data_IF_748283058923
#
_entry.id   IF_748283058923
#
_cell.length_a   1.000
_cell.length_b   1.000
_cell.length_c   1.000
_cell.angle_alpha   90.00
_cell.angle_beta   90.00
_cell.angle_gamma   90.00
#
_symmetry.space_group_name_H-M   'P 1'
#
loop_
_entity.id
_entity.type
_entity.pdbx_description
1 polymer ?
#
# COMPACT_ATOMS: atom_id res chain seq x y z
N UNK A 1 13.14 55.09 -15.85
CA UNK A 1 12.59 54.71 -16.95
C UNK A 1 11.29 54.24 -16.26
N UNK A 2 10.11 54.43 -16.73
CA UNK A 2 8.75 54.23 -16.52
C UNK A 2 7.65 53.43 -17.46
N UNK A 3 7.02 52.46 -17.18
CA UNK A 3 6.68 52.02 -18.36
C UNK A 3 4.70 51.33 -17.22
N UNK A 4 3.52 51.76 -17.94
CA UNK A 4 2.46 51.83 -17.32
C UNK A 4 2.00 51.05 -17.51
N UNK A 5 1.01 50.57 -16.95
CA UNK A 5 -1.04 50.00 -17.10
C UNK A 5 -1.81 49.90 -15.91
N UNK A 6 -2.77 50.81 -15.51
CA UNK A 6 -3.90 51.12 -15.18
C UNK A 6 -4.82 49.57 -15.41
N UNK A 7 -6.12 49.82 -14.80
CA UNK A 7 -7.13 49.76 -14.87
C UNK A 7 -7.98 49.13 -14.20
N UNK A 8 -9.59 49.54 -13.76
CA UNK A 8 -10.71 49.07 -13.22
C UNK A 8 -11.16 48.07 -12.18
N UNK A 9 -11.96 48.05 -11.46
CA UNK A 9 -13.28 48.32 -11.02
C UNK A 9 -13.55 48.80 -9.96
N UNK A 10 -14.79 49.47 -9.35
CA UNK A 10 -15.72 49.75 -9.84
C UNK A 10 -17.25 49.21 -9.23
N UNK A 11 -17.99 49.65 -8.03
CA UNK A 11 -18.88 49.07 -6.99
C UNK A 11 -20.17 48.92 -8.24
N UNK A 12 -21.19 48.02 -6.96
CA UNK A 12 -22.24 48.04 -7.12
C UNK A 12 -22.98 47.31 -6.41
N UNK A 13 -23.75 47.01 -5.36
CA UNK A 13 -24.23 45.86 -4.83
C UNK A 13 -25.80 46.26 -4.81
N UNK A 14 -26.80 45.79 -5.58
CA UNK A 14 -28.62 46.67 -5.90
C UNK A 14 -29.21 45.68 -4.60
N UNK A 15 -29.71 46.24 -3.92
CA UNK A 15 -30.99 45.98 -2.88
C UNK A 15 -32.17 45.06 -3.03
N UNK A 16 -32.45 44.24 -2.35
CA UNK A 16 -33.53 43.31 -1.79
C UNK A 16 -35.01 44.08 -2.31
N UNK A 17 -36.04 43.59 -2.99
CA UNK A 17 -36.95 43.15 -1.81
C UNK A 17 -37.92 42.80 -2.86
N UNK A 18 -39.84 42.71 -2.27
CA UNK A 18 -40.31 40.99 -2.60
C UNK A 18 -41.95 40.92 -3.16
N UNK A 19 -41.96 39.80 -3.59
CA UNK A 19 -43.53 39.71 -3.54
C UNK A 19 -43.87 40.03 -4.83
N UNK A 20 -44.49 39.22 -5.70
CA UNK A 20 -45.34 39.51 -6.39
C UNK A 20 -46.38 38.09 -7.31
N UNK A 21 -47.39 37.67 -7.04
CA UNK A 21 -48.21 37.13 -7.80
C UNK A 21 -48.01 35.47 -7.84
N UNK A 22 -48.97 34.59 -7.37
CA UNK A 22 -50.35 34.25 -7.69
C UNK A 22 -50.90 34.65 -9.01
N UNK A 23 -51.12 33.30 -9.52
CA UNK A 23 -52.37 33.04 -10.74
C UNK A 23 -51.78 31.69 -11.64
N UNK A 24 -52.22 31.04 -11.30
CA UNK A 24 -51.84 29.44 -12.81
C UNK A 24 -52.25 29.71 -14.32
N UNK A 25 -51.94 29.16 -14.50
CA UNK A 25 -52.20 28.76 -16.03
C UNK A 25 -52.34 27.18 -16.60
N UNK A 26 -53.45 26.81 -16.78
CA UNK A 26 -53.59 25.24 -17.26
C UNK A 26 -53.65 25.42 -18.82
N UNK A 27 -52.68 24.79 -19.61
CA UNK A 27 -52.34 24.69 -21.16
C UNK A 27 -52.15 23.26 -21.86
N UNK A 28 -53.31 22.64 -22.66
CA UNK A 28 -53.60 21.84 -22.82
C UNK A 28 -51.73 21.22 -23.58
N UNK A 29 -51.68 20.03 -23.52
CA UNK A 29 -50.19 19.90 -24.62
C UNK A 29 -50.77 18.69 -25.21
N UNK A 30 -51.28 19.08 -26.75
CA UNK A 30 -51.31 18.54 -28.08
C UNK A 30 -49.93 19.13 -28.87
N UNK A 31 -49.18 18.35 -29.19
CA UNK A 31 -47.74 18.20 -29.68
C UNK A 31 -46.81 17.23 -29.82
N UNK A 32 -46.40 16.21 -30.26
CA UNK A 32 -45.63 15.32 -30.34
C UNK A 32 -44.31 15.81 -30.70
N UNK A 33 -43.50 16.32 -29.40
CA UNK A 33 -42.12 16.47 -29.53
C UNK A 33 -41.64 15.59 -28.66
N UNK A 34 -40.51 14.95 -29.21
CA UNK A 34 -39.60 13.68 -28.55
C UNK A 34 -38.75 14.69 -27.50
N UNK A 35 -38.72 14.67 -26.42
CA UNK A 35 -38.58 15.00 -25.24
C UNK A 35 -37.62 15.34 -25.26
N UNK A 36 -36.73 17.04 -25.55
CA UNK A 36 -35.62 16.79 -25.24
C UNK A 36 -34.80 16.20 -23.90
N UNK A 37 -34.19 15.31 -23.89
CA UNK A 37 -33.72 14.47 -23.21
C UNK A 37 -32.41 15.24 -22.38
N UNK A 38 -32.71 15.59 -21.01
CA UNK A 38 -32.10 16.22 -20.15
C UNK A 38 -30.79 15.27 -19.90
N UNK A 39 -29.47 15.39 -20.27
CA UNK A 39 -28.69 14.12 -20.71
C UNK A 39 -27.82 14.60 -18.89
N UNK A 40 -27.92 15.85 -18.56
CA UNK A 40 -27.15 16.78 -17.47
C UNK A 40 -28.07 16.56 -16.35
N UNK A 41 -29.45 16.40 -16.58
CA UNK A 41 -29.63 16.09 -15.28
C UNK A 41 -30.02 14.44 -15.12
N UNK A 42 -30.12 14.05 -16.20
CA UNK A 42 -29.80 12.76 -16.26
C UNK A 42 -28.67 11.75 -15.64
N UNK A 43 -27.40 12.56 -15.80
CA UNK A 43 -26.31 11.89 -15.53
C UNK A 43 -26.29 11.81 -14.07
N UNK A 44 -26.70 13.66 -13.73
CA UNK A 44 -26.78 13.63 -11.90
C UNK A 44 -27.44 13.19 -11.22
N UNK A 45 -28.36 12.50 -12.03
CA UNK A 45 -29.59 11.32 -11.56
C UNK A 45 -29.02 10.03 -11.74
N UNK A 46 -28.24 9.75 -12.71
CA UNK A 46 -27.29 8.57 -12.51
C UNK A 46 -26.37 8.48 -11.28
N UNK A 47 -25.92 9.30 -11.25
CA UNK A 47 -24.25 9.75 -10.34
C UNK A 47 -25.09 9.43 -9.13
N UNK A 48 -26.01 10.02 -8.85
CA UNK A 48 -26.57 9.67 -6.85
C UNK A 48 -27.33 8.90 -7.02
N UNK A 49 -28.03 8.13 -7.87
CA UNK A 49 -28.23 6.63 -7.74
C UNK A 49 -27.26 5.68 -7.71
N UNK A 50 -26.40 6.07 -8.15
CA UNK A 50 -25.36 5.33 -7.67
C UNK A 50 -24.52 5.31 -6.50
N UNK A 51 -24.92 6.15 -5.48
CA UNK A 51 -24.80 6.01 -4.22
C UNK A 51 -26.13 5.52 -3.17
N UNK A 52 -27.11 5.23 -4.16
CA UNK A 52 -28.12 4.69 -3.22
C UNK A 52 -28.20 3.07 -3.79
N UNK A 53 -27.22 2.84 -4.53
CA UNK A 53 -27.45 1.04 -5.21
C UNK A 53 -25.76 1.30 -4.59
N UNK A 54 -25.04 1.09 -3.61
CA UNK A 54 -24.77 0.27 -2.83
C UNK A 54 -24.93 -0.64 -2.81
N UNK A 55 -25.44 -1.85 -3.21
CA UNK A 55 -25.85 -3.02 -2.72
C UNK A 55 -25.13 -3.14 -1.59
N UNK A 56 -25.71 -3.43 -0.69
CA UNK A 56 -24.93 -4.26 0.96
C UNK A 56 -24.71 -5.54 0.57
N UNK A 57 -23.45 -5.86 0.72
CA UNK A 57 -22.77 -7.26 0.30
C UNK A 57 -24.07 -8.41 0.99
N UNK A 58 -24.52 -8.86 0.16
CA UNK A 58 -25.24 -9.86 0.43
C UNK A 58 -23.96 -10.65 1.64
N UNK A 59 -24.55 -11.49 2.74
CA UNK A 59 -24.14 -11.82 3.68
C UNK A 59 -23.76 -13.40 3.52
N UNK A 60 -23.68 -13.39 2.03
CA UNK A 60 -23.00 -14.99 2.11
C UNK A 60 -21.74 -15.61 1.38
N UNK A 61 -20.70 -14.23 1.69
CA UNK A 61 -19.06 -14.60 1.89
C UNK A 61 -18.87 -14.58 3.54
N UNK A 62 -18.95 -15.29 4.21
CA UNK A 62 -18.74 -15.39 5.55
C UNK A 62 -17.06 -15.32 5.14
N UNK A 63 -17.07 -13.82 5.23
CA UNK A 63 -15.42 -13.20 5.37
C UNK A 63 -14.91 -13.97 6.53
N UNK A 64 -13.91 -15.70 6.11
CA UNK A 64 -12.94 -16.23 6.88
C UNK A 64 -11.84 -15.43 7.43
N UNK A 65 -11.73 -14.43 8.39
CA UNK A 65 -11.00 -13.86 9.03
C UNK A 65 -9.59 -14.56 9.22
N UNK A 66 -9.70 -16.17 9.66
CA UNK A 66 -8.51 -16.79 9.52
C UNK A 66 -7.60 -17.24 7.98
N UNK A 67 -8.43 -17.03 7.32
CA UNK A 67 -8.06 -17.13 5.95
C UNK A 67 -7.80 -15.64 5.16
N UNK A 68 -8.10 -14.93 5.69
CA UNK A 68 -7.78 -13.40 5.30
C UNK A 68 -6.21 -13.59 5.91
N UNK A 69 -6.17 -13.64 7.08
CA UNK A 69 -4.89 -13.65 7.34
C UNK A 69 -3.90 -14.42 7.23
N UNK A 70 -4.38 -15.90 6.71
CA UNK A 70 -3.29 -16.87 6.26
C UNK A 70 -2.86 -16.32 4.98
N UNK A 71 -3.87 -15.64 3.89
CA UNK A 71 -3.76 -15.50 2.33
C UNK A 71 -2.60 -14.02 2.65
N UNK A 72 -2.61 -13.38 3.56
CA UNK A 72 -1.37 -11.88 3.62
C UNK A 72 -0.23 -12.69 4.08
N UNK A 73 -0.35 -13.45 5.45
CA UNK A 73 0.88 -14.13 5.67
C UNK A 73 1.49 -15.05 4.34
N UNK A 74 0.94 -15.66 3.32
CA UNK A 74 1.30 -16.60 2.13
C UNK A 74 1.80 -15.64 1.74
N UNK A 75 1.10 -14.68 1.30
CA UNK A 75 1.56 -13.14 -0.04
C UNK A 75 3.29 -12.88 0.79
N UNK A 76 2.74 -12.37 2.16
CA UNK A 76 4.43 -11.90 2.84
C UNK A 76 5.25 -12.79 2.80
N UNK A 77 5.29 -13.88 2.46
CA UNK A 77 6.23 -15.03 2.93
C UNK A 77 7.00 -14.93 1.27
N UNK A 78 6.37 -14.92 0.23
CA UNK A 78 6.77 -14.78 -1.05
C UNK A 78 7.33 -13.19 -1.05
N UNK A 79 6.75 -12.24 -0.46
CA UNK A 79 7.35 -11.28 -0.67
C UNK A 79 8.77 -10.74 -0.24
N UNK A 80 8.94 -11.77 0.85
CA UNK A 80 9.97 -11.77 1.61
C UNK A 80 11.31 -12.30 0.95
N UNK A 81 10.93 -13.68 0.68
CA UNK A 81 11.86 -14.37 -0.06
C UNK A 81 12.14 -13.65 -1.35
N UNK A 82 11.54 -13.09 -2.12
CA UNK A 82 12.29 -11.55 -3.04
C UNK A 82 13.13 -11.03 -2.44
N UNK A 83 12.89 -10.43 -1.23
CA UNK A 83 13.85 -9.44 -0.45
C UNK A 83 14.90 -10.43 -0.08
N UNK A 84 15.04 -11.36 -0.12
CA UNK A 84 15.85 -12.36 0.46
C UNK A 84 16.86 -12.36 -0.55
N UNK A 85 16.39 -12.54 -2.06
CA UNK A 85 17.28 -13.07 -3.22
C UNK A 85 17.68 -11.58 -3.26
N UNK A 86 17.02 -10.50 -3.38
CA UNK A 86 18.04 -9.08 -3.42
C UNK A 86 19.05 -8.60 -2.64
N UNK A 87 18.59 -9.46 -1.68
CA UNK A 87 20.02 -9.25 -0.36
C UNK A 87 21.19 -9.99 -0.36
N UNK A 88 21.14 -11.45 -0.81
CA UNK A 88 21.86 -12.23 -1.15
C UNK A 88 22.73 -11.60 -2.65
N UNK A 89 21.84 -11.13 -3.12
CA UNK A 89 22.74 -10.57 -4.68
C UNK A 89 23.76 -9.67 -4.15
N UNK A 90 22.80 -8.44 -3.24
CA UNK A 90 23.80 -7.32 -2.58
C UNK A 90 24.87 -7.57 -1.96
N UNK A 91 24.79 -8.88 -0.93
CA UNK A 91 25.59 -9.31 -0.57
C UNK A 91 27.39 -9.78 -1.60
N UNK A 92 26.33 -10.25 -2.55
CA UNK A 92 27.92 -10.94 -3.54
C UNK A 92 28.53 -9.58 -4.20
N UNK A 93 27.70 -8.69 -4.61
CA UNK A 93 28.75 -7.62 -5.09
C UNK A 93 29.15 -6.45 -3.92
N UNK A 94 29.00 -6.60 -2.90
CA UNK A 94 29.59 -6.50 -1.79
C UNK A 94 30.83 -6.70 -1.43
N UNK A 95 30.94 -7.64 -0.92
CA UNK A 95 32.00 -9.15 -1.43
C UNK A 95 32.63 -8.78 -2.74
N UNK A 96 32.32 -9.05 -3.57
CA UNK A 96 33.03 -8.99 -4.95
C UNK A 96 34.00 -7.64 -4.99
N UNK A 97 33.69 -6.39 -4.36
CA UNK A 97 34.51 -5.10 -4.05
C UNK A 97 35.41 -5.75 -3.36
N UNK A 98 35.29 -6.49 -2.62
CA UNK A 98 36.83 -6.77 -2.18
C UNK A 98 37.89 -7.27 -2.86
N UNK A 99 37.53 -8.37 -3.68
CA UNK A 99 38.62 -8.90 -4.18
C UNK A 99 39.29 -7.38 -5.49
N UNK A 100 38.52 -6.25 -5.55
CA UNK A 100 38.66 -5.13 -6.53
C UNK A 100 39.89 -3.95 -5.80
N UNK A 101 40.96 -4.02 -6.45
CA UNK A 101 41.72 -3.31 -5.88
C UNK A 101 42.12 -1.85 -6.53
N UNK A 102 41.84 -1.53 -7.68
CA UNK A 102 41.34 -0.33 -8.25
C UNK A 102 40.37 -0.18 -7.73
N UNK A 103 40.20 1.66 -7.30
CA UNK A 103 38.89 2.35 -6.64
C UNK A 103 37.73 2.59 -7.94
N UNK A 104 38.31 2.58 -8.99
CA UNK A 104 37.18 3.08 -10.20
C UNK A 104 36.43 1.38 -10.53
N UNK A 105 36.86 0.61 -10.19
CA UNK A 105 36.03 -0.74 -10.09
C UNK A 105 35.32 -0.93 -8.74
N UNK A 106 35.84 -0.97 -7.73
CA UNK A 106 35.31 -0.60 -6.31
C UNK A 106 33.66 0.67 -6.46
N UNK A 107 34.17 1.19 -7.10
CA UNK A 107 32.83 2.32 -7.37
C UNK A 107 31.70 2.12 -8.33
N UNK A 108 31.94 1.42 -9.58
CA UNK A 108 30.82 0.31 -10.22
C UNK A 108 29.66 -0.28 -9.38
N UNK A 109 30.60 -1.23 -8.66
CA UNK A 109 30.61 -2.42 -7.37
C UNK A 109 29.66 -1.38 -6.52
N UNK A 110 29.79 -0.30 -5.87
CA UNK A 110 28.98 0.35 -5.45
C UNK A 110 27.48 0.87 -5.70
N UNK A 111 28.13 1.43 -7.14
CA UNK A 111 26.61 1.29 -8.07
C UNK A 111 25.72 0.59 -8.06
N UNK A 112 26.49 -0.60 -8.43
CA UNK A 112 25.15 -1.94 -8.71
C UNK A 112 24.83 -2.36 -6.89
N UNK A 113 25.67 -2.05 -5.80
CA UNK A 113 24.44 -2.43 -4.62
C UNK A 113 23.58 -1.14 -4.32
N UNK A 114 24.26 0.14 -4.48
CA UNK A 114 22.74 0.83 -4.40
C UNK A 114 21.58 0.74 -5.22
N UNK A 115 22.06 0.39 -6.43
CA UNK A 115 20.55 -0.36 -7.48
C UNK A 115 19.44 -1.41 -6.83
N UNK A 116 20.60 -2.17 -5.96
CA UNK A 116 20.34 -2.95 -5.49
C UNK A 116 19.06 -2.77 -4.06
N UNK A 117 19.87 -1.96 -3.36
CA UNK A 117 19.17 -1.43 -2.37
C UNK A 117 17.86 -0.52 -2.74
N UNK A 118 17.88 0.13 -3.28
CA UNK A 118 16.68 0.34 -4.03
C UNK A 118 15.54 -0.22 -4.52
N UNK A 119 16.05 -1.57 -5.24
CA UNK A 119 15.54 -2.51 -5.68
C UNK A 119 14.48 -2.88 -4.51
N UNK A 120 14.82 -2.73 -3.28
CA UNK A 120 14.46 -3.48 -2.29
C UNK A 120 12.77 -2.61 -2.48
N UNK A 121 12.75 -1.40 -2.56
CA UNK A 121 11.72 -0.74 -2.68
C UNK A 121 10.86 -0.75 -3.47
N UNK A 122 11.06 -1.01 -4.61
CA UNK A 122 10.72 -0.77 -5.59
C UNK A 122 9.84 -2.61 -5.92
N UNK A 123 10.08 -3.44 -5.55
CA UNK A 123 9.79 -4.47 -5.26
C UNK A 123 8.68 -4.59 -3.93
N UNK A 124 9.11 -4.24 -2.95
CA UNK A 124 7.86 -3.30 -2.27
C UNK A 124 6.81 -3.08 -2.82
N UNK A 125 6.90 -1.80 -3.57
CA UNK A 125 5.84 -1.33 -3.75
C UNK A 125 5.18 -1.78 -4.59
N UNK A 126 5.03 -3.21 -5.50
CA UNK A 126 4.90 -3.56 -6.15
C UNK A 126 3.65 -5.18 -5.73
N UNK A 127 4.67 -5.51 -4.58
CA UNK A 127 3.74 -6.49 -4.00
C UNK A 127 2.39 -6.82 -3.98
N UNK A 128 1.79 -7.93 -3.41
CA UNK A 128 0.12 -7.91 -3.13
C UNK A 128 -0.26 -6.90 -2.07
N UNK A 129 -1.33 -6.51 -1.96
CA UNK A 129 -2.03 -5.45 -1.46
C UNK A 129 -1.94 -6.42 0.35
N UNK A 130 -2.41 -7.38 0.30
CA UNK A 130 -2.49 -8.25 1.36
C UNK A 130 -0.77 -8.04 1.98
N UNK A 131 -0.12 -8.22 1.40
CA UNK A 131 0.92 -8.48 1.99
C UNK A 131 2.04 -7.40 2.51
N UNK A 132 1.42 -6.01 1.67
CA UNK A 132 1.80 -4.04 1.74
C UNK A 132 1.49 -4.11 3.44
N UNK A 133 0.27 -5.02 3.64
CA UNK A 133 0.00 -4.66 5.30
C UNK A 133 0.72 -5.25 6.20
N UNK A 134 1.35 -6.44 6.10
CA UNK A 134 2.35 -6.92 7.14
C UNK A 134 3.90 -6.61 6.78
N UNK A 135 4.54 -5.86 6.07
CA UNK A 135 5.68 -5.91 5.44
C UNK A 135 6.17 -4.17 5.21
N UNK A 136 5.55 -3.66 4.04
CA UNK A 136 5.49 -2.49 3.78
C UNK A 136 5.81 -1.28 4.24
N UNK A 137 5.86 -0.17 4.22
CA UNK A 137 5.69 0.86 4.47
C UNK A 137 4.49 1.34 5.32
N UNK A 138 3.33 1.46 4.94
CA UNK A 138 1.33 1.39 5.82
C UNK A 138 1.38 0.25 6.59
N UNK A 139 2.31 -1.02 6.76
CA UNK A 139 2.43 -2.05 7.56
C UNK A 139 1.05 -1.59 8.97
N UNK A 140 0.38 -2.54 9.36
CA UNK A 140 -0.38 -2.60 10.52
C UNK A 140 -0.79 -4.02 11.14
N UNK A 141 -0.85 -4.22 11.87
CA UNK A 141 -1.27 -5.68 12.68
C UNK A 141 -2.88 -5.98 11.79
N UNK A 142 -2.97 -7.19 11.25
CA UNK A 142 -4.02 -7.90 10.87
C UNK A 142 -4.95 -8.72 12.58
N UNK A 143 -5.59 -8.27 13.05
CA UNK A 143 -6.47 -8.99 13.79
C UNK A 143 -7.44 -9.90 13.42
N UNK A 144 -7.39 -11.05 13.90
CA UNK A 144 -8.18 -12.37 13.77
C UNK A 144 -8.90 -12.59 14.90
N UNK A 145 -10.48 -12.26 14.81
CA UNK A 145 -11.41 -13.10 15.86
C UNK A 145 -11.12 -14.87 15.83
N UNK A 146 -10.86 -15.67 16.82
CA UNK A 146 -10.87 -17.23 17.10
C UNK A 146 -11.66 -17.35 17.75
N UNK A 147 -13.11 -18.32 17.49
CA UNK A 147 -14.32 -18.39 18.07
C UNK A 147 -15.43 -17.75 18.68
N UNK A 148 -14.92 -16.78 18.16
CA UNK A 148 -15.77 -15.27 18.63
C UNK A 148 -15.65 -14.75 19.95
N UNK A 149 -14.52 -15.28 20.95
CA UNK A 149 -13.64 -14.98 22.36
C UNK A 149 -12.30 -14.36 22.22
N UNK A 150 -11.46 -14.77 21.42
CA UNK A 150 -10.27 -14.64 21.77
C UNK A 150 -9.47 -14.04 20.53
N UNK A 151 -9.01 -12.58 20.50
CA UNK A 151 -8.28 -12.15 19.43
C UNK A 151 -6.74 -12.77 19.55
N UNK A 152 -6.65 -12.91 18.11
CA UNK A 152 -5.49 -13.01 17.74
C UNK A 152 -4.25 -12.11 17.17
N UNK A 153 -3.37 -11.32 17.04
CA UNK A 153 -2.69 -10.14 16.26
C UNK A 153 -1.75 -10.68 15.80
N UNK A 154 -1.58 -10.72 14.36
CA UNK A 154 -0.15 -10.63 13.48
C UNK A 154 0.52 -9.53 13.56
N UNK A 155 1.26 -9.68 14.23
CA UNK A 155 2.57 -8.18 14.18
C UNK A 155 3.04 -8.21 12.74
N UNK A 156 3.14 -6.61 12.27
CA UNK A 156 3.93 -6.20 11.21
C UNK A 156 5.36 -6.38 11.48
N UNK A 157 6.24 -6.40 10.37
CA UNK A 157 7.76 -6.45 10.37
C UNK A 157 8.08 -5.93 8.89
N UNK A 158 8.11 -4.29 9.29
CA UNK A 158 8.76 -3.43 8.34
C UNK A 158 10.05 -4.29 7.42
N UNK A 159 10.45 -4.04 6.15
CA UNK A 159 11.11 -4.82 5.31
C UNK A 159 12.02 -3.86 4.52
N UNK A 160 10.76 -2.51 4.05
CA UNK A 160 11.96 -1.22 3.30
C UNK A 160 13.64 -0.83 3.45
N UNK A 161 14.12 -0.42 2.85
CA UNK A 161 15.45 0.11 3.20
C UNK A 161 15.72 0.85 4.29
N UNK A 162 14.82 1.40 4.79
CA UNK A 162 14.90 2.55 6.08
C UNK A 162 15.50 1.86 7.27
N UNK A 163 15.95 3.04 8.16
CA UNK A 163 16.67 2.60 9.44
C UNK A 163 15.28 1.90 10.56
N UNK A 164 14.15 2.23 10.24
CA UNK A 164 13.10 1.18 10.77
C UNK A 164 12.97 -0.01 10.18
N UNK A 165 12.87 -0.13 8.68
CA UNK A 165 13.14 -1.29 7.94
C UNK A 165 14.48 -2.58 8.43
N UNK A 166 15.16 -2.71 7.10
CA UNK A 166 16.45 -3.41 7.02
C UNK A 166 17.36 -2.45 7.18
N UNK A 167 17.06 -1.16 7.88
CA UNK A 167 18.68 -0.26 7.83
C UNK A 167 19.87 -0.74 6.91
N UNK A 168 19.81 -0.29 5.43
CA UNK A 168 20.75 -0.73 5.00
C UNK A 168 21.37 1.03 4.49
N UNK A 169 22.34 1.63 4.38
CA UNK A 169 22.66 2.38 4.27
C UNK A 169 23.00 2.87 2.43
N UNK A 170 23.44 3.54 1.76
CA UNK A 170 23.45 3.98 0.64
C UNK A 170 25.41 3.70 0.75
N UNK A 171 25.66 4.09 -0.34
CA UNK A 171 27.65 3.83 -0.29
C UNK A 171 27.98 5.35 -0.21
N UNK A 172 28.57 5.70 0.58
CA UNK A 172 28.76 7.26 1.47
C UNK A 172 29.75 6.95 0.77
N UNK A 173 31.16 6.62 0.20
CA UNK A 173 32.50 6.95 -0.62
C UNK A 173 32.46 6.61 -1.91
N UNK A 174 31.37 5.46 -2.55
CA UNK A 174 31.45 4.53 -3.52
C UNK A 174 32.35 3.56 -2.85
N UNK A 175 32.61 2.88 -1.94
CA UNK A 175 33.51 1.78 -1.48
C UNK A 175 35.13 2.20 -1.80
N UNK A 176 35.51 3.55 -1.40
CA UNK A 176 36.52 3.96 -2.20
C UNK A 176 37.50 3.08 -0.47
N UNK A 177 36.88 2.60 0.55
CA UNK A 177 37.57 2.08 1.13
C UNK A 177 37.23 0.34 1.36
N UNK A 178 38.20 -0.16 2.11
CA UNK A 178 37.42 -1.65 2.48
C UNK A 178 36.98 -1.80 4.08
N UNK A 179 36.90 0.01 4.49
CA UNK A 179 36.31 -0.28 5.78
C UNK A 179 34.74 -0.28 5.53
N UNK A 180 34.56 0.76 4.37
CA UNK A 180 32.88 0.92 3.97
C UNK A 180 32.53 -0.12 3.47
N UNK A 181 32.74 -1.26 2.55
CA UNK A 181 32.41 -2.85 2.31
C UNK A 181 32.44 -2.79 3.31
N UNK A 182 32.90 -2.98 4.55
CA UNK A 182 32.64 -4.06 6.08
C UNK A 182 31.87 -3.68 6.22
N UNK A 183 31.66 -2.01 6.74
CA UNK A 183 30.44 -1.54 7.38
C UNK A 183 28.87 -2.35 6.91
N UNK A 184 29.14 -2.09 5.12
CA UNK A 184 27.69 -2.76 4.03
C UNK A 184 27.37 -3.96 4.57
N UNK A 185 28.69 -4.48 4.71
CA UNK A 185 28.53 -6.09 4.75
C UNK A 185 27.94 -6.03 6.07
N UNK A 186 28.08 -6.14 6.90
CA UNK A 186 27.55 -5.38 8.24
C UNK A 186 26.05 -5.50 8.64
N UNK A 187 25.46 -4.60 7.71
CA UNK A 187 24.03 -4.00 7.37
C UNK A 187 23.75 -4.94 6.92
N UNK A 188 24.23 -5.86 5.32
CA UNK A 188 23.65 -6.79 5.05
C UNK A 188 23.36 -7.98 5.79
N UNK A 189 24.53 -8.14 6.17
CA UNK A 189 24.20 -9.79 7.26
C UNK A 189 22.58 -9.50 8.39
N UNK A 190 22.73 -8.05 9.38
CA UNK A 190 21.31 -8.01 9.91
C UNK A 190 20.40 -7.82 8.86
N UNK A 191 20.04 -7.10 7.72
CA UNK A 191 19.45 -7.18 6.90
C UNK A 191 18.62 -8.45 6.44
N UNK A 192 19.53 -9.52 6.29
CA UNK A 192 19.40 -10.59 5.92
C UNK A 192 18.84 -11.24 7.39
N UNK A 193 19.28 -11.61 8.22
CA UNK A 193 18.93 -11.75 9.67
C UNK A 193 17.41 -11.57 10.31
N UNK A 194 17.19 -10.51 9.57
CA UNK A 194 15.56 -9.77 9.92
C UNK A 194 14.96 -10.03 8.85
N UNK A 195 14.64 -10.16 7.46
CA UNK A 195 13.96 -10.96 6.80
C UNK A 195 13.46 -12.61 7.49
N UNK A 196 14.83 -13.02 7.87
CA UNK A 196 14.70 -14.45 8.36
C UNK A 196 13.62 -14.83 9.34
N UNK A 197 14.14 -13.69 10.28
CA UNK A 197 13.26 -13.26 11.41
C UNK A 197 11.95 -13.05 11.05
N UNK A 198 11.43 -12.65 10.07
CA UNK A 198 9.92 -12.05 9.58
C UNK A 198 9.24 -13.31 8.95
N UNK A 199 10.16 -13.85 8.59
CA UNK A 199 9.63 -15.13 7.65
C UNK A 199 9.13 -16.36 8.72
N UNK A 200 10.08 -16.24 9.76
CA UNK A 200 9.91 -17.34 11.29
C UNK A 200 8.62 -16.91 11.93
N UNK A 201 8.56 -15.37 12.01
CA UNK A 201 7.41 -15.05 12.87
C UNK A 201 6.07 -15.78 12.14
N UNK A 202 6.16 -15.13 11.12
CA UNK A 202 4.84 -15.36 9.99
C UNK A 202 4.81 -17.14 10.17
N UNK A 203 5.22 -17.93 10.10
CA UNK A 203 5.47 -19.37 9.55
C UNK A 203 4.95 -20.05 11.59
N UNK A 204 5.42 -19.06 11.95
CA UNK A 204 4.14 -19.32 13.90
C UNK A 204 3.48 -19.20 13.25
N UNK A 205 3.50 -17.55 13.85
CA UNK A 205 1.85 -17.25 13.33
C UNK A 205 0.46 -18.03 12.46
N UNK A 206 0.98 -18.85 11.19
CA UNK A 206 0.26 -19.46 10.21
C UNK A 206 0.07 -20.71 10.90
N UNK A 207 1.01 -21.63 11.56
CA UNK A 207 0.97 -22.82 12.27
C UNK A 207 -0.32 -22.34 12.98
N UNK A 208 0.15 -21.51 14.10
CA UNK A 208 -0.93 -21.20 15.09
C UNK A 208 -2.79 -20.83 14.67
N UNK A 209 -2.60 -20.30 13.45
CA UNK A 209 -4.17 -19.65 12.87
C UNK A 209 -4.74 -21.17 12.07
N UNK A 210 -3.90 -21.95 11.35
CA UNK A 210 -4.12 -23.22 11.57
C UNK A 210 -4.53 -23.72 11.79
N UNK A 211 -3.81 -24.56 13.14
CA UNK A 211 -4.19 -25.22 14.44
C UNK A 211 -5.76 -24.98 14.66
N UNK A 212 -5.62 -23.58 15.05
CA UNK A 212 -7.10 -22.98 15.99
C UNK A 212 -7.98 -22.99 14.76
N UNK A 213 -8.12 -23.07 13.82
CA UNK A 213 -9.07 -22.87 12.33
C UNK A 213 -9.88 -24.70 12.54
N UNK A 214 -8.60 -25.76 12.32
CA UNK A 214 -8.86 -27.15 12.17
C UNK A 214 -9.60 -27.23 13.76
N UNK A 215 -9.40 -26.69 15.26
CA UNK A 215 -9.82 -27.20 16.20
C UNK A 215 -11.40 -26.57 16.00
N UNK A 216 -11.81 -25.53 15.35
CA UNK A 216 -12.93 -24.71 15.54
C UNK A 216 -13.79 -25.37 14.42
N UNK A 217 -13.88 -25.86 13.40
CA UNK A 217 -14.24 -26.78 12.55
C UNK A 217 -14.77 -28.05 13.27
N UNK A 218 -13.90 -28.90 14.08
CA UNK A 218 -14.18 -30.65 15.24
C UNK A 218 -15.13 -29.45 15.88
N UNK A 219 -15.08 -28.72 16.67
CA UNK A 219 -16.13 -28.53 17.73
C UNK A 219 -17.27 -28.08 16.69
N UNK A 220 -17.59 -27.10 15.50
CA UNK A 220 -19.25 -26.80 15.08
C UNK A 220 -19.43 -28.45 14.39
N UNK A 221 -18.49 -29.64 14.03
CA UNK A 221 -19.13 -30.65 13.71
C UNK A 221 -19.83 -31.45 14.90
N UNK A 222 -19.70 -30.88 16.10
CA UNK A 222 -19.69 -31.42 17.29
C UNK A 222 -20.99 -31.25 17.96
N UNK A 223 -21.92 -29.93 17.34
CA UNK A 223 -22.85 -29.31 17.99
C UNK A 223 -24.31 -29.40 17.25
#
# INVERSE_FOLDING_TARGET
MAFATNKQSGEQAKRRSPLAGWLGKKGDSSGDEIPAMDVAGGLDRALRNRKANIEEPSEETRENPVRDALTAIEAALYAIDRVRDILEQACEVALSAKDVEDEGGRALLAESYDELRLSINDSLDKIDPRAAVLIGKGQRHIDVMLGGRTKYSVSPMRLDVSEKGLDLPPPAEAFSSYEEIDIVLDHLDKALGRADRAAASYCRDAQYLIARMKADLENSDAA
#
